data_IF_359319012543
#
_entry.id   IF_359319012543
#
_cell.length_a   1.000
_cell.length_b   1.000
_cell.length_c   1.000
_cell.angle_alpha   90.00
_cell.angle_beta   90.00
_cell.angle_gamma   90.00
#
_symmetry.space_group_name_H-M   'P 1'
#
loop_
_entity.id
_entity.type
_entity.pdbx_description
1 polymer ?
#
# COMPACT_ATOMS: atom_id res chain seq x y z
N UNK A 1 11.71 34.15 -36.79
CA UNK A 1 11.29 34.80 -35.79
C UNK A 1 11.26 33.73 -34.51
N UNK A 2 12.41 34.11 -33.83
CA UNK A 2 12.51 33.27 -32.34
C UNK A 2 11.61 33.44 -31.34
N UNK A 3 10.36 32.51 -31.01
CA UNK A 3 9.92 32.69 -29.40
C UNK A 3 10.26 31.91 -28.73
N UNK A 4 11.28 32.60 -27.66
CA UNK A 4 11.89 32.21 -26.98
C UNK A 4 11.14 31.87 -25.56
N UNK A 5 10.57 30.78 -25.57
CA UNK A 5 9.27 30.02 -24.62
C UNK A 5 10.21 29.97 -23.04
N UNK A 6 10.65 31.07 -22.64
CA UNK A 6 10.86 31.07 -21.14
C UNK A 6 10.28 29.81 -20.67
N UNK A 7 10.86 28.36 -20.10
CA UNK A 7 10.47 27.62 -19.11
C UNK A 7 10.72 28.43 -17.48
N UNK A 8 9.55 28.91 -17.01
CA UNK A 8 9.52 29.09 -15.65
C UNK A 8 10.43 27.72 -15.03
N UNK A 9 11.73 28.32 -14.48
CA UNK A 9 11.98 27.83 -13.37
C UNK A 9 11.12 27.23 -12.09
N UNK A 10 9.90 26.41 -12.11
CA UNK A 10 9.39 26.19 -10.81
C UNK A 10 10.38 25.32 -9.94
N UNK A 11 10.44 26.41 -8.58
CA UNK A 11 11.22 25.93 -7.49
C UNK A 11 10.92 24.43 -6.86
N UNK A 12 11.48 24.04 -7.30
CA UNK A 12 11.37 22.33 -6.59
C UNK A 12 10.90 22.75 -5.23
N UNK A 13 9.60 21.53 -4.88
CA UNK A 13 9.69 21.37 -3.48
C UNK A 13 10.37 20.22 -2.96
N UNK A 14 10.44 20.05 -1.61
CA UNK A 14 10.99 19.05 -1.15
C UNK A 14 10.62 19.01 0.30
N UNK A 15 10.25 17.38 0.60
CA UNK A 15 9.41 17.42 1.75
C UNK A 15 10.64 17.13 3.06
N UNK A 16 10.07 18.15 4.20
CA UNK A 16 10.80 18.68 5.68
C UNK A 16 9.82 17.28 6.74
N UNK A 17 10.45 16.33 6.77
CA UNK A 17 9.79 15.66 7.89
C UNK A 17 10.15 15.80 9.85
N UNK A 18 8.93 16.48 10.12
CA UNK A 18 8.95 16.12 11.41
C UNK A 18 8.22 15.16 12.75
N UNK A 19 8.69 15.34 13.91
CA UNK A 19 7.39 14.57 14.79
C UNK A 19 6.07 15.42 15.05
N UNK A 20 5.03 14.86 14.83
CA UNK A 20 3.73 15.10 14.34
C UNK A 20 3.15 16.54 15.64
N UNK A 21 2.78 17.23 15.36
CA UNK A 21 2.36 18.23 16.12
C UNK A 21 1.29 18.29 17.33
N UNK A 22 0.61 17.00 17.01
CA UNK A 22 -0.28 16.37 17.57
C UNK A 22 0.04 14.55 18.07
N UNK A 23 -0.64 14.42 19.23
CA UNK A 23 -0.03 13.05 19.37
C UNK A 23 -1.30 12.35 19.06
N UNK A 24 -0.96 11.11 17.85
CA UNK A 24 -2.12 10.41 17.15
C UNK A 24 -2.61 9.47 18.04
N UNK A 25 -3.76 9.53 18.36
CA UNK A 25 -4.14 8.31 19.52
C UNK A 25 -4.09 6.94 19.28
N UNK A 26 -4.26 6.15 20.10
CA UNK A 26 -3.18 4.34 20.44
C UNK A 26 -4.22 3.72 21.04
N UNK A 27 -4.72 2.33 20.93
CA UNK A 27 -4.42 1.59 21.96
C UNK A 27 -3.59 1.63 23.08
N UNK A 28 -4.01 1.09 23.98
CA UNK A 28 -3.03 1.66 25.41
C UNK A 28 -1.68 0.15 25.11
N UNK A 29 -2.39 -0.64 24.79
CA UNK A 29 -1.24 -2.14 24.46
C UNK A 29 -0.04 -1.85 23.41
N UNK A 30 -0.38 -0.25 22.78
CA UNK A 30 0.64 -0.45 21.82
C UNK A 30 2.14 0.08 22.54
N UNK A 31 1.80 0.20 23.66
CA UNK A 31 2.89 0.64 24.28
C UNK A 31 3.65 -0.51 24.97
N UNK A 32 2.79 -1.55 24.97
CA UNK A 32 3.93 -3.02 25.29
C UNK A 32 4.78 -3.19 24.48
N UNK A 33 4.70 -2.78 23.13
CA UNK A 33 5.23 -3.16 21.89
C UNK A 33 5.98 -4.82 21.79
N UNK A 34 4.32 -5.57 22.30
CA UNK A 34 4.57 -7.00 21.87
C UNK A 34 4.65 -7.48 20.61
N UNK A 35 4.96 -7.03 19.76
CA UNK A 35 5.75 -7.22 17.93
C UNK A 35 6.45 -6.91 18.00
N UNK A 36 7.47 -6.58 19.26
CA UNK A 36 9.17 -6.66 18.95
C UNK A 36 9.74 -8.07 19.47
N UNK A 37 10.61 -8.66 18.73
CA UNK A 37 11.09 -9.72 19.45
C UNK A 37 12.38 -9.27 20.72
N UNK A 38 12.65 -9.83 22.16
CA UNK A 38 13.08 -9.85 22.67
C UNK A 38 15.07 -9.19 22.39
N UNK A 39 15.45 -8.58 22.69
CA UNK A 39 17.19 -7.89 22.31
C UNK A 39 16.96 -7.66 20.71
N UNK A 40 16.03 -7.30 20.13
CA UNK A 40 16.46 -6.98 18.75
C UNK A 40 16.23 -7.40 17.96
N UNK A 41 15.68 -8.57 18.39
CA UNK A 41 16.41 -9.78 17.16
C UNK A 41 15.19 -9.83 15.79
N UNK A 42 14.31 -9.12 15.83
CA UNK A 42 13.42 -8.76 15.00
C UNK A 42 11.96 -8.65 15.27
N UNK A 43 11.16 -9.26 14.67
CA UNK A 43 9.46 -8.37 14.81
C UNK A 43 8.72 -10.37 14.82
N UNK A 44 7.59 -10.10 15.29
CA UNK A 44 6.38 -11.12 15.45
C UNK A 44 5.12 -10.32 15.18
N UNK A 45 4.10 -11.20 14.81
CA UNK A 45 2.47 -10.97 14.98
C UNK A 45 2.44 -10.91 16.37
N UNK A 46 1.33 -10.43 17.56
CA UNK A 46 1.71 -10.71 18.61
C UNK A 46 0.24 -11.79 18.91
N UNK A 47 -0.89 -11.34 17.65
CA UNK A 47 -2.65 -12.18 17.57
C UNK A 47 -2.78 -13.27 17.61
N UNK A 48 -3.67 -13.90 18.38
CA UNK A 48 -4.26 -15.31 18.28
C UNK A 48 -4.79 -15.78 16.68
N UNK A 49 -5.02 -14.39 16.34
CA UNK A 49 -5.03 -14.88 14.57
C UNK A 49 -4.10 -15.38 13.93
N UNK A 50 -2.95 -15.14 14.14
CA UNK A 50 -1.79 -15.27 13.39
C UNK A 50 -1.25 -17.10 13.80
N UNK A 51 -1.25 -17.50 13.42
CA UNK A 51 -0.78 -18.92 13.34
C UNK A 51 0.38 -19.21 12.41
N UNK A 52 1.70 -19.63 12.96
CA UNK A 52 2.88 -19.53 11.68
C UNK A 52 2.48 -21.34 11.88
N UNK A 53 2.92 -21.47 10.21
CA UNK A 53 2.76 -22.76 9.85
C UNK A 53 4.05 -23.58 9.51
N UNK A 54 4.14 -24.37 9.91
CA UNK A 54 5.63 -24.95 10.39
C UNK A 54 6.00 -25.27 8.73
N UNK A 55 7.39 -25.31 8.20
CA UNK A 55 7.99 -25.40 7.17
C UNK A 55 8.02 -26.92 6.80
N UNK A 56 7.87 -27.90 8.06
CA UNK A 56 7.31 -29.27 7.43
C UNK A 56 5.87 -29.19 6.53
N UNK A 57 4.75 -28.82 7.27
CA UNK A 57 3.61 -28.92 6.78
C UNK A 57 3.77 -27.77 5.47
N UNK A 58 4.18 -26.92 5.22
CA UNK A 58 4.24 -26.17 4.26
C UNK A 58 4.79 -26.80 2.74
N UNK A 59 5.88 -27.48 3.50
CA UNK A 59 6.24 -28.14 2.24
C UNK A 59 6.25 -29.55 1.73
N UNK A 60 5.30 -30.33 3.05
CA UNK A 60 5.15 -31.93 3.15
C UNK A 60 3.57 -31.72 2.24
N UNK A 61 2.84 -30.97 2.99
CA UNK A 61 1.17 -31.10 2.75
C UNK A 61 0.77 -30.16 1.35
N UNK A 62 1.83 -28.53 1.64
CA UNK A 62 1.45 -27.61 1.00
C UNK A 62 1.92 -27.42 -0.44
N UNK A 63 3.56 -28.24 -0.89
CA UNK A 63 3.95 -28.43 -2.35
C UNK A 63 3.71 -29.99 -2.60
N UNK A 64 4.74 -31.05 -1.57
CA UNK A 64 4.30 -32.39 -2.06
C UNK A 64 3.28 -32.78 -2.32
N UNK A 65 2.12 -33.46 -1.64
CA UNK A 65 1.15 -33.81 -1.55
C UNK A 65 0.04 -33.17 -2.21
N UNK A 66 -0.29 -31.66 -2.75
CA UNK A 66 -0.97 -31.23 -3.45
C UNK A 66 -0.67 -32.00 -4.90
N UNK A 67 0.52 -31.20 -5.64
CA UNK A 67 1.46 -31.81 -6.07
C UNK A 67 0.83 -33.61 -7.16
N UNK A 68 1.49 -34.32 -6.04
CA UNK A 68 1.50 -35.75 -6.29
C UNK A 68 -0.79 -35.77 -6.49
N UNK A 69 -1.57 -35.18 -5.45
CA UNK A 69 -2.84 -35.50 -5.84
C UNK A 69 -3.71 -34.85 -6.70
N UNK A 70 -2.69 -33.49 -7.70
CA UNK A 70 -3.48 -32.89 -8.53
C UNK A 70 -4.20 -32.13 -8.28
N UNK A 71 -3.88 -31.44 -6.87
CA UNK A 71 -4.87 -30.24 -6.13
C UNK A 71 -4.31 -28.91 -6.44
N UNK A 72 -3.38 -29.13 -6.89
CA UNK A 72 -2.43 -27.63 -7.13
C UNK A 72 -3.09 -27.17 -8.81
N UNK A 73 -3.14 -25.61 -8.60
CA UNK A 73 -3.18 -25.08 -9.26
C UNK A 73 -2.89 -24.21 -9.84
N UNK A 74 -2.53 -24.06 -11.16
CA UNK A 74 -2.13 -22.92 -11.92
C UNK A 74 -2.77 -22.09 -12.87
N UNK A 75 -3.15 -20.58 -12.15
CA UNK A 75 -4.08 -20.09 -12.99
C UNK A 75 -3.62 -20.04 -14.65
N UNK A 76 -5.07 -19.46 -15.38
CA UNK A 76 -4.74 -19.19 -16.58
C UNK A 76 -4.40 -17.70 -16.98
N UNK A 77 -3.76 -17.43 -17.52
CA UNK A 77 -3.02 -15.83 -17.58
C UNK A 77 -2.90 -15.33 -18.82
N UNK A 78 -4.10 -16.48 -19.95
CA UNK A 78 -4.63 -16.08 -21.52
C UNK A 78 -5.42 -14.86 -21.19
N UNK A 79 -5.11 -13.71 -22.22
CA UNK A 79 -6.12 -13.09 -22.14
C UNK A 79 -7.42 -12.97 -22.77
N UNK A 80 -8.79 -13.09 -22.39
CA UNK A 80 -8.71 -11.56 -21.51
C UNK A 80 -8.99 -11.25 -19.90
N UNK A 81 -7.72 -10.83 -19.51
CA UNK A 81 -7.20 -10.96 -18.26
C UNK A 81 -7.47 -9.24 -17.56
N UNK A 82 -7.06 -8.71 -16.61
CA UNK A 82 -6.85 -7.40 -16.19
C UNK A 82 -7.22 -6.47 -17.53
N UNK A 83 -8.20 -5.62 -17.20
CA UNK A 83 -7.94 -4.55 -18.40
C UNK A 83 -6.73 -3.62 -17.81
N UNK A 84 -6.20 -3.36 -18.52
CA UNK A 84 -4.93 -1.87 -18.80
C UNK A 84 -5.25 -0.56 -19.50
N UNK A 85 -5.26 0.11 -18.81
CA UNK A 85 -5.30 1.33 -19.30
C UNK A 85 -3.53 2.62 -19.14
N UNK A 86 -3.45 3.07 -20.12
CA UNK A 86 -3.24 4.85 -20.10
C UNK A 86 -3.50 5.65 -18.55
N UNK A 87 -2.84 5.93 -17.61
CA UNK A 87 -2.94 6.39 -16.79
C UNK A 87 -3.30 8.25 -16.89
N UNK A 88 -4.08 8.73 -16.36
CA UNK A 88 -4.82 9.95 -16.72
C UNK A 88 -4.26 10.94 -15.10
N UNK A 89 -2.83 11.14 -15.27
CA UNK A 89 -2.39 11.70 -14.23
C UNK A 89 -2.68 13.86 -14.54
N UNK A 90 -3.04 14.31 -13.11
CA UNK A 90 -3.54 15.31 -13.13
C UNK A 90 -1.84 16.04 -13.18
N UNK A 91 -1.69 17.49 -14.46
CA UNK A 91 -0.64 17.81 -14.28
C UNK A 91 0.00 19.02 -13.68
N UNK A 92 -0.59 19.14 -12.33
CA UNK A 92 -0.49 19.85 -11.60
C UNK A 92 -1.23 19.42 -10.29
N UNK A 93 -0.40 20.18 -8.65
CA UNK A 93 -1.03 20.01 -7.59
C UNK A 93 -2.47 20.36 -7.34
N UNK A 94 -2.72 21.29 -8.18
CA UNK A 94 -4.34 21.94 -8.09
C UNK A 94 -5.52 20.45 -7.89
N UNK A 95 -6.38 20.54 -7.08
CA UNK A 95 -7.47 19.45 -7.46
C UNK A 95 -8.12 19.84 -5.93
N UNK A 96 -9.73 19.67 -6.15
CA UNK A 96 -10.70 19.49 -5.12
C UNK A 96 -10.70 18.46 -4.41
N UNK A 97 -10.25 17.72 -5.19
CA UNK A 97 -11.21 16.04 -4.73
C UNK A 97 -9.40 14.84 -4.63
N UNK A 98 -9.95 13.82 -3.83
CA UNK A 98 -8.42 12.89 -3.48
C UNK A 98 -8.93 12.20 -5.03
N UNK A 99 -7.80 11.73 -5.53
CA UNK A 99 -7.96 11.01 -6.99
C UNK A 99 -6.80 9.67 -6.22
N UNK A 100 -7.39 8.66 -6.63
CA UNK A 100 -6.36 7.27 -6.82
C UNK A 100 -5.99 6.62 -8.19
N UNK A 101 -5.33 6.39 -8.26
CA UNK A 101 -4.58 5.84 -9.68
C UNK A 101 -4.04 4.37 -9.00
N UNK A 102 -4.74 3.82 -9.71
CA UNK A 102 -3.78 1.86 -9.54
C UNK A 102 -3.19 1.92 -10.78
N UNK A 103 -1.96 1.13 -10.37
CA UNK A 103 -0.61 0.86 -11.06
C UNK A 103 -0.36 -0.24 -11.28
N UNK A 104 -1.40 -1.49 -10.91
CA UNK A 104 -1.00 -2.53 -10.87
C UNK A 104 -0.75 -2.92 -9.42
N UNK A 105 -0.57 -4.64 -8.85
CA UNK A 105 -0.56 -4.97 -7.53
C UNK A 105 -1.11 -4.07 -6.45
N UNK A 106 -0.03 -4.01 -5.40
CA UNK A 106 -0.49 -2.42 -4.20
C UNK A 106 0.13 -1.59 -4.49
N UNK A 107 0.41 -1.65 -5.92
CA UNK A 107 1.17 0.06 -6.60
C UNK A 107 0.06 0.92 -6.38
N UNK A 108 0.16 2.28 -5.82
CA UNK A 108 -1.32 3.04 -6.14
C UNK A 108 -0.67 4.80 -5.84
N UNK A 109 -1.15 5.49 -6.96
CA UNK A 109 -0.46 6.99 -6.80
C UNK A 109 -1.71 7.39 -6.62
N UNK A 110 -1.42 8.67 -5.32
CA UNK A 110 -2.49 9.14 -4.73
C UNK A 110 -2.48 10.70 -4.70
N UNK A 111 -3.22 11.34 -5.48
CA UNK A 111 -3.62 12.53 -5.18
C UNK A 111 -4.47 13.20 -4.35
N UNK A 112 -3.18 14.18 -3.59
CA UNK A 112 -4.53 14.85 -2.01
C UNK A 112 -4.92 16.30 -2.67
N UNK A 113 -5.95 16.81 -2.22
CA UNK A 113 -6.33 18.10 -2.18
C UNK A 113 -5.53 19.04 -2.19
N UNK A 114 -4.77 19.11 -1.35
CA UNK A 114 -3.32 19.86 -0.70
C UNK A 114 -2.48 20.38 -1.46
N UNK A 115 -2.70 18.95 -2.28
CA UNK A 115 -1.60 19.47 -3.36
C UNK A 115 -0.34 18.31 -3.25
N UNK A 116 -0.61 17.47 -1.95
CA UNK A 116 0.20 16.11 -1.82
C UNK A 116 -0.08 15.23 -2.61
N UNK A 117 1.49 14.41 -3.26
CA UNK A 117 1.59 13.34 -4.13
C UNK A 117 1.91 11.89 -3.57
N UNK A 118 1.70 11.33 -3.28
CA UNK A 118 2.23 9.77 -2.21
C UNK A 118 2.04 8.82 -3.38
N UNK A 119 3.37 7.77 -3.65
CA UNK A 119 2.81 6.28 -4.41
C UNK A 119 3.86 5.18 -3.35
N UNK A 120 2.50 4.66 -3.04
CA UNK A 120 2.61 3.41 -2.09
C UNK A 120 3.07 2.05 -2.89
N UNK A 121 4.13 1.52 -2.53
CA UNK A 121 4.80 -0.12 -2.93
C UNK A 121 4.92 -0.09 -4.25
N UNK A 122 5.58 0.90 -4.74
CA UNK A 122 5.85 0.42 -6.29
C UNK A 122 6.80 -0.28 -6.73
N UNK A 123 6.22 -1.00 -7.85
CA UNK A 123 7.28 -2.22 -8.25
C UNK A 123 6.43 -2.18 -9.82
N UNK A 124 7.86 -1.54 -10.97
CA UNK A 124 7.00 -1.64 -12.20
C UNK A 124 7.87 -2.66 -13.22
N UNK A 125 8.73 -3.54 -12.37
CA UNK A 125 9.55 -4.70 -13.02
C UNK A 125 8.74 -5.66 -13.42
N UNK A 126 9.30 -6.21 -14.52
CA UNK A 126 8.49 -7.43 -15.11
C UNK A 126 8.30 -8.93 -14.39
N UNK A 127 9.23 -8.70 -13.33
CA UNK A 127 9.23 -9.77 -11.95
C UNK A 127 9.61 -9.54 -10.91
N UNK A 128 8.88 -9.99 -9.79
CA UNK A 128 9.19 -9.61 -8.26
C UNK A 128 9.78 -10.54 -7.29
N UNK A 129 10.92 -10.65 -8.16
CA UNK A 129 12.01 -11.80 -7.68
C UNK A 129 13.31 -11.26 -7.76
N UNK A 130 14.75 -11.74 -6.72
CA UNK A 130 15.85 -11.29 -7.09
C UNK A 130 16.77 -11.57 -8.65
N UNK A 131 16.27 -12.54 -8.65
CA UNK A 131 16.19 -13.14 -10.15
C UNK A 131 15.14 -13.33 -11.37
N UNK A 132 15.28 -12.42 -12.74
CA UNK A 132 14.35 -13.48 -13.50
C UNK A 132 13.69 -15.15 -13.76
N UNK A 133 12.59 -15.10 -12.73
CA UNK A 133 11.49 -16.33 -13.24
C UNK A 133 10.53 -16.43 -13.76
N UNK A 134 10.65 -17.23 -14.70
CA UNK A 134 9.58 -17.15 -16.11
C UNK A 134 8.37 -16.85 -15.26
N UNK A 135 7.80 -18.06 -14.19
CA UNK A 135 6.66 -17.87 -13.73
C UNK A 135 6.07 -16.90 -12.69
N UNK A 136 7.35 -16.19 -12.42
CA UNK A 136 6.78 -14.77 -11.69
C UNK A 136 6.92 -13.54 -12.26
N UNK A 137 7.10 -14.01 -13.83
CA UNK A 137 6.62 -12.31 -14.55
C UNK A 137 4.76 -12.19 -14.51
N UNK A 138 5.21 -10.59 -14.59
CA UNK A 138 3.60 -10.24 -14.18
C UNK A 138 3.22 -10.46 -15.72
N UNK A 139 1.65 -10.58 -15.79
CA UNK A 139 0.37 -11.19 -16.90
C UNK A 139 0.21 -9.70 -17.47
N UNK A 140 0.05 -9.10 -16.54
CA UNK A 140 -0.39 -7.77 -17.26
C UNK A 140 0.88 -6.88 -17.41
N UNK A 141 0.75 -6.15 -18.30
CA UNK A 141 2.11 -4.65 -18.29
C UNK A 141 2.07 -3.47 -17.92
N UNK A 142 2.75 -3.65 -17.15
CA UNK A 142 2.47 -1.76 -16.12
C UNK A 142 1.62 -0.67 -17.27
N UNK A 143 0.79 -0.04 -16.80
CA UNK A 143 0.29 0.72 -17.14
C UNK A 143 0.89 2.25 -17.47
N UNK A 144 1.87 2.54 -17.48
CA UNK A 144 2.70 3.40 -17.53
C UNK A 144 4.40 3.21 -17.35
N UNK A 145 5.11 4.05 -17.78
CA UNK A 145 6.58 4.22 -16.75
C UNK A 145 6.46 4.78 -15.89
N UNK A 146 7.96 4.96 -14.73
CA UNK A 146 7.78 5.61 -13.82
C UNK A 146 8.43 7.38 -14.45
N UNK A 147 9.02 7.25 -15.72
CA UNK A 147 8.89 8.58 -16.55
C UNK A 147 7.80 9.31 -16.95
N UNK A 148 6.43 8.59 -16.93
CA UNK A 148 5.54 9.15 -16.78
C UNK A 148 4.81 10.24 -15.63
N UNK A 149 4.86 9.67 -14.27
CA UNK A 149 4.86 10.50 -13.59
C UNK A 149 4.78 11.58 -13.01
N UNK A 150 3.97 12.58 -12.91
CA UNK A 150 4.60 14.05 -13.33
C UNK A 150 4.89 14.44 -11.76
N UNK A 151 4.92 14.08 -10.34
CA UNK A 151 5.19 14.41 -8.92
C UNK A 151 5.02 13.34 -8.28
N UNK A 152 6.05 13.28 -7.43
CA UNK A 152 6.03 12.26 -6.49
C UNK A 152 6.86 12.77 -5.24
N UNK A 153 6.14 13.26 -4.11
CA UNK A 153 6.58 14.16 -2.60
C UNK A 153 7.03 12.59 -1.85
N UNK A 154 6.15 11.76 -1.72
CA UNK A 154 6.44 10.57 -0.79
C UNK A 154 6.38 8.95 -1.55
N UNK A 155 7.39 8.51 -0.90
CA UNK A 155 7.28 6.92 -1.54
C UNK A 155 6.84 6.11 -0.02
N UNK A 156 5.98 5.33 0.29
CA UNK A 156 5.48 4.54 0.98
C UNK A 156 5.87 2.81 0.86
N UNK A 157 6.64 2.84 2.05
CA UNK A 157 6.56 0.94 1.61
C UNK A 157 5.97 -0.01 3.09
N UNK A 158 4.81 -0.62 2.56
CA UNK A 158 4.53 -1.75 3.59
C UNK A 158 5.09 -2.12 4.04
N UNK A 159 6.10 -3.12 3.14
CA UNK A 159 7.14 -3.86 3.63
C UNK A 159 8.02 -4.51 2.59
N UNK A 160 8.95 -5.28 3.04
CA UNK A 160 10.38 -5.66 2.47
C UNK A 160 9.99 -6.42 1.07
N UNK A 161 9.04 -7.42 0.82
CA UNK A 161 9.33 -8.05 -0.04
C UNK A 161 9.24 -7.79 -1.57
N UNK A 162 9.59 -8.35 -2.60
CA UNK A 162 9.54 -8.01 -3.75
C UNK A 162 9.34 -7.53 -4.59
N UNK A 163 7.82 -8.16 -4.35
CA UNK A 163 6.47 -7.17 -5.26
C UNK A 163 6.17 -6.14 -4.61
N UNK A 164 6.77 -5.58 -3.39
CA UNK A 164 6.44 -4.27 -2.41
C UNK A 164 7.52 -3.16 -2.69
N UNK A 165 8.89 -4.36 -2.69
CA UNK A 165 10.44 -3.28 -2.62
C UNK A 165 11.18 -3.35 -3.38
N UNK A 166 11.37 -3.03 -4.32
CA UNK A 166 12.00 -3.48 -5.94
C UNK A 166 13.22 -2.59 -5.90
N UNK A 167 14.31 -2.66 -6.02
CA UNK A 167 15.61 -2.17 -6.05
C UNK A 167 15.64 -1.49 -7.28
N UNK A 168 15.52 -2.13 -8.37
CA UNK A 168 15.40 -1.09 -9.71
C UNK A 168 14.76 -0.06 -9.84
N UNK A 169 13.59 -0.43 -9.29
CA UNK A 169 12.55 0.71 -9.19
C UNK A 169 12.50 2.01 -8.58
N UNK A 170 13.23 1.70 -6.94
CA UNK A 170 13.50 2.74 -6.25
C UNK A 170 14.36 3.98 -6.80
N UNK A 171 15.35 2.83 -7.68
CA UNK A 171 16.76 3.70 -7.91
C UNK A 171 15.89 4.71 -9.22
N UNK A 172 15.30 4.02 -10.36
CA UNK A 172 14.79 5.13 -10.94
C UNK A 172 13.62 6.47 -10.16
N UNK A 173 12.92 5.73 -9.02
CA UNK A 173 12.62 7.07 -8.40
C UNK A 173 13.17 7.99 -8.04
N UNK A 174 14.41 7.47 -7.45
CA UNK A 174 15.56 8.47 -6.45
C UNK A 174 15.95 9.71 -7.73
N UNK A 175 16.00 8.48 -9.00
CA UNK A 175 16.94 9.53 -10.36
C UNK A 175 15.90 10.53 -11.01
N UNK A 176 14.70 9.99 -10.69
CA UNK A 176 13.83 11.17 -11.78
C UNK A 176 12.74 12.64 -10.20
N UNK A 177 12.78 11.83 -9.16
CA UNK A 177 12.30 12.68 -7.64
C UNK A 177 13.51 12.27 -6.78
N UNK A 178 14.38 13.69 -7.11
CA UNK A 178 15.56 13.28 -6.16
C UNK A 178 15.28 13.90 -4.68
N UNK A 179 13.97 14.77 -4.38
CA UNK A 179 13.39 15.53 -3.26
C UNK A 179 12.02 14.68 -2.69
N UNK A 180 11.74 13.25 -3.01
CA UNK A 180 10.86 12.65 -2.92
C UNK A 180 11.48 11.59 -1.43
N UNK A 181 10.41 11.95 -0.33
CA UNK A 181 11.14 11.14 0.66
C UNK A 181 10.32 10.04 1.25
N UNK A 182 10.98 8.37 1.54
CA UNK A 182 10.83 7.39 1.58
C UNK A 182 10.19 6.93 2.76
N UNK A 183 9.41 6.43 3.19
CA UNK A 183 8.97 5.83 4.36
C UNK A 183 8.55 4.28 4.45
N UNK A 184 9.31 4.02 5.64
CA UNK A 184 9.38 2.72 5.71
C UNK A 184 9.50 1.92 7.02
N UNK A 185 8.77 0.43 7.47
CA UNK A 185 8.79 0.35 8.69
C UNK A 185 10.00 0.06 9.16
N UNK A 186 10.19 0.10 10.43
CA UNK A 186 11.42 -0.10 11.32
C UNK A 186 12.34 -1.88 10.85
N UNK A 187 14.10 -1.61 10.20
CA UNK A 187 14.69 -2.27 10.01
C UNK A 187 15.08 -2.16 8.70
N UNK A 188 14.29 -1.35 7.73
CA UNK A 188 14.55 -1.15 6.13
C UNK A 188 15.93 0.32 5.56
N UNK A 189 15.52 0.68 6.72
CA UNK A 189 16.39 1.81 6.11
C UNK A 189 17.94 2.10 6.19
N UNK A 190 18.73 0.85 6.81
CA UNK A 190 20.12 0.26 6.49
C UNK A 190 19.68 -0.31 5.28
N UNK A 191 18.83 -1.21 4.41
CA UNK A 191 18.93 -1.61 3.32
C UNK A 191 18.74 -0.22 1.72
N UNK A 192 18.02 0.92 2.56
CA UNK A 192 17.92 2.15 1.59
C UNK A 192 19.09 2.96 1.33
N UNK A 193 19.72 2.98 2.45
CA UNK A 193 21.18 3.47 2.42
C UNK A 193 21.82 2.80 1.97
N UNK A 194 21.91 1.64 2.05
CA UNK A 194 23.05 0.85 1.21
C UNK A 194 22.50 0.76 -0.31
N UNK A 195 21.45 1.11 -1.04
CA UNK A 195 21.15 1.30 -1.83
C UNK A 195 21.35 2.98 -2.52
N UNK A 196 21.79 3.54 -1.65
CA UNK A 196 21.91 5.10 -2.03
C UNK A 196 21.06 5.64 -2.25
N UNK A 197 19.76 5.87 -1.31
CA UNK A 197 18.71 6.49 -0.64
C UNK A 197 18.70 7.05 0.97
N UNK A 198 19.06 8.21 0.68
CA UNK A 198 18.94 9.06 2.20
C UNK A 198 18.32 9.24 2.89
N UNK A 199 16.84 9.95 2.10
CA UNK A 199 15.97 10.73 2.60
C UNK A 199 14.90 9.17 2.66
N UNK A 200 15.11 8.63 4.11
CA UNK A 200 14.38 7.80 4.72
C UNK A 200 14.14 7.96 6.02
N UNK A 201 12.85 7.54 6.31
CA UNK A 201 12.25 7.75 7.49
C UNK A 201 11.68 6.25 7.76
N UNK A 202 12.21 5.72 8.96
CA UNK A 202 11.64 4.43 9.66
C UNK A 202 10.66 4.91 10.89
N UNK A 203 9.56 3.94 10.60
CA UNK A 203 8.37 4.43 11.93
C UNK A 203 8.12 3.14 12.47
N UNK A 204 7.74 2.71 13.86
CA UNK A 204 7.31 1.47 14.45
C UNK A 204 5.44 1.55 14.29
N UNK A 205 4.68 0.53 14.40
CA UNK A 205 2.90 0.67 14.43
C UNK A 205 3.00 1.69 15.57
N UNK A 206 1.89 2.53 15.32
CA UNK A 206 1.38 3.58 15.81
C UNK A 206 2.01 5.17 16.10
N UNK A 207 3.48 5.24 15.43
CA UNK A 207 4.01 5.82 15.38
C UNK A 207 3.86 6.88 13.81
N UNK A 208 3.71 8.33 14.01
CA UNK A 208 3.12 9.33 12.44
C UNK A 208 4.19 10.50 12.91
N UNK A 209 4.72 10.99 11.84
CA UNK A 209 5.49 11.83 11.26
C UNK A 209 4.57 12.56 10.68
N UNK A 210 4.74 14.37 11.23
CA UNK A 210 4.25 15.37 9.88
C UNK A 210 5.20 15.84 8.53
N UNK A 211 4.77 15.90 7.83
CA UNK A 211 5.14 16.01 6.62
C UNK A 211 4.93 17.45 5.92
N UNK A 212 5.91 18.59 5.88
CA UNK A 212 5.90 19.77 4.81
C UNK A 212 6.53 19.88 3.83
N UNK A 213 6.06 20.12 2.99
CA UNK A 213 6.56 20.40 1.71
C UNK A 213 7.31 22.29 1.50
N UNK A 214 8.95 22.29 1.62
CA UNK A 214 9.36 23.74 1.28
C UNK A 214 10.03 23.70 -0.04
N UNK A 215 9.69 24.76 -0.34
CA UNK A 215 10.54 25.19 -1.95
C UNK A 215 12.52 25.42 -1.65
N UNK A 216 12.64 24.50 -2.32
CA UNK A 216 14.32 24.47 -3.16
C UNK A 216 14.74 25.58 -3.04
N UNK A 217 15.45 26.59 -2.06
CA UNK A 217 16.23 28.17 -2.36
C UNK A 217 17.57 27.79 -2.96
N UNK A 218 17.83 27.54 -4.18
CA UNK A 218 18.66 27.84 -5.31
C UNK A 218 19.73 28.84 -4.84
N UNK A 219 20.66 28.38 -3.87
CA UNK A 219 21.80 29.44 -3.75
C UNK A 219 22.88 29.73 -5.12
N UNK A 220 22.25 30.76 -5.50
CA UNK A 220 22.91 31.03 -6.95
C UNK A 220 22.57 32.17 -7.47
N UNK A 221 21.59 33.10 -6.70
CA UNK A 221 21.52 34.94 -6.77
C UNK A 221 22.52 35.92 -6.40
N UNK A 222 23.65 36.48 -7.02
CA UNK A 222 24.42 37.24 -5.86
C UNK A 222 23.41 38.48 -5.82
N UNK A 223 23.69 39.22 -4.46
CA UNK A 223 22.59 40.55 -4.29
C UNK A 223 22.71 41.26 -5.79
N UNK A 224 21.45 41.83 -5.67
CA UNK A 224 20.77 43.38 -6.69
C UNK A 224 20.28 42.53 -7.79
N UNK A 225 18.68 42.29 -7.76
CA UNK A 225 17.62 42.78 -8.14
C UNK A 225 16.69 42.21 -7.19
N UNK A 226 15.83 43.66 -7.25
CA UNK A 226 14.34 43.17 -6.53
C UNK A 226 13.62 43.45 -7.95
N UNK A 227 13.37 41.86 -8.23
CA UNK A 227 12.12 41.91 -8.71
C UNK A 227 10.65 41.96 -8.76
N UNK A 228 9.97 42.65 -8.47
CA UNK A 228 8.56 43.18 -8.24
C UNK A 228 8.19 42.10 -8.89
N UNK A 229 7.64 40.80 -8.18
CA UNK A 229 6.94 39.70 -8.41
C UNK A 229 5.04 40.24 -8.79
N UNK A 230 4.70 39.24 -9.76
CA UNK A 230 3.35 39.79 -10.66
C UNK A 230 2.66 39.16 -9.17
N UNK A 231 1.01 39.89 -8.73
CA UNK A 231 0.59 39.28 -8.09
C UNK A 231 -0.79 38.51 -8.69
N UNK A 232 0.34 37.13 -8.44
CA UNK A 232 -1.13 35.74 -9.26
C UNK A 232 -0.82 34.69 -8.06
N UNK A 233 -0.32 34.84 -6.83
CA UNK A 233 0.00 33.96 -6.18
C UNK A 233 -1.45 33.75 -5.19
N UNK A 234 -2.67 33.42 -5.88
CA UNK A 234 -3.68 32.83 -5.27
C UNK A 234 -3.36 31.53 -4.63
N UNK A 235 -3.63 31.43 -3.07
CA UNK A 235 -3.72 30.54 -2.34
C UNK A 235 -2.71 29.23 -2.27
N UNK A 236 -1.92 29.67 -1.98
CA UNK A 236 -0.42 28.80 -1.22
C UNK A 236 -0.27 28.76 0.25
N UNK A 237 -1.59 27.81 0.60
CA UNK A 237 -1.58 27.55 2.11
C UNK A 237 0.06 26.60 1.87
N UNK A 238 0.53 26.25 3.30
CA UNK A 238 2.06 25.09 3.39
C UNK A 238 1.28 23.62 2.59
N UNK A 239 1.83 23.37 2.09
CA UNK A 239 1.31 21.83 1.37
C UNK A 239 1.65 21.07 2.78
N UNK A 240 0.61 20.19 3.61
CA UNK A 240 1.35 19.18 4.87
C UNK A 240 0.38 18.19 4.84
N UNK A 241 0.95 17.03 5.37
CA UNK A 241 0.17 15.71 5.54
C UNK A 241 1.48 15.20 6.41
N UNK A 242 0.12 14.09 7.25
CA UNK A 242 0.72 13.34 8.61
C UNK A 242 0.68 11.78 7.64
N UNK A 243 1.41 11.17 8.26
CA UNK A 243 2.30 9.93 7.90
C UNK A 243 2.41 9.11 9.13
N UNK A 244 1.78 7.97 9.46
CA UNK A 244 1.54 7.47 10.24
C UNK A 244 1.74 5.69 9.76
N UNK A 245 2.56 5.18 10.58
CA UNK A 245 2.13 3.31 10.21
C UNK A 245 1.47 2.70 11.21
N UNK A 246 0.83 1.76 11.02
CA UNK A 246 0.03 1.09 11.00
C UNK A 246 -0.08 -0.40 11.85
N UNK A 247 -0.06 -0.98 12.27
CA UNK A 247 -0.37 -2.42 12.45
C UNK A 247 -0.60 -3.67 11.36
N UNK A 248 -0.35 -4.26 10.93
CA UNK A 248 -0.74 -5.44 9.92
C UNK A 248 -0.69 -6.66 10.25
N UNK A 249 -1.41 -7.81 9.66
CA UNK A 249 -1.13 -9.02 9.79
C UNK A 249 0.08 -9.36 8.63
N UNK A 250 0.95 -9.65 9.09
CA UNK A 250 2.08 -10.30 8.01
C UNK A 250 3.01 -10.91 7.90
N UNK A 251 4.18 -10.56 7.21
CA UNK A 251 5.88 -10.94 7.97
C UNK A 251 6.71 -10.28 6.92
N UNK A 252 7.86 -10.33 7.58
CA UNK A 252 9.03 -9.68 6.09
C UNK A 252 10.07 -11.02 5.46
N UNK A 253 10.83 -10.77 4.35
CA UNK A 253 11.62 -11.31 4.33
C UNK A 253 12.67 -11.38 2.69
N UNK A 254 13.45 -11.15 2.50
CA UNK A 254 14.11 -11.49 1.41
C UNK A 254 15.17 -11.86 1.30
N UNK A 255 15.75 -12.93 2.22
CA UNK A 255 16.52 -14.04 1.72
C UNK A 255 16.07 -14.89 2.57
N UNK A 256 16.99 -16.19 2.38
CA UNK A 256 16.81 -17.29 3.62
C UNK A 256 16.75 -17.34 4.62
N UNK A 257 17.64 -16.29 5.45
CA UNK A 257 18.17 -15.82 6.61
C UNK A 257 17.13 -14.53 7.13
N UNK A 258 16.69 -13.77 6.74
CA UNK A 258 16.25 -12.84 7.32
C UNK A 258 14.34 -12.78 7.37
N UNK A 259 13.93 -13.75 7.59
CA UNK A 259 12.34 -13.35 8.03
C UNK A 259 12.24 -12.52 9.35
N UNK A 260 11.20 -11.98 9.23
CA UNK A 260 10.98 -10.98 10.17
C UNK A 260 11.96 -10.31 10.99
N UNK A 261 13.37 -9.90 9.83
CA UNK A 261 14.76 -9.24 10.65
C UNK A 261 13.65 -7.80 10.22
N UNK A 262 13.15 -7.35 9.52
CA UNK A 262 12.43 -5.68 9.54
C UNK A 262 10.94 -5.92 9.65
N UNK A 263 10.43 -4.86 10.01
CA UNK A 263 9.17 -5.12 10.73
C UNK A 263 8.04 -4.56 9.14
N UNK A 264 6.49 -4.99 8.97
CA UNK A 264 5.62 -4.86 8.32
C UNK A 264 4.74 -3.90 8.57
N UNK A 265 3.91 -3.16 7.85
CA UNK A 265 2.75 -1.92 8.31
C UNK A 265 2.24 -1.69 7.12
N UNK A 266 0.65 -1.34 7.50
CA UNK A 266 -0.28 -0.78 7.06
C UNK A 266 -0.11 0.62 7.24
N UNK A 267 -0.48 1.29 6.43
CA UNK A 267 0.05 2.85 6.55
C UNK A 267 -1.50 4.09 6.35
N UNK A 268 -1.54 4.93 7.27
CA UNK A 268 -2.67 6.31 7.42
C UNK A 268 -1.51 7.34 6.57
N UNK A 269 -2.55 8.17 5.62
CA UNK A 269 -1.97 9.57 5.19
C UNK A 269 -3.30 10.01 4.99
N UNK A 270 -2.64 11.59 5.86
CA UNK A 270 -3.77 12.13 6.04
C UNK A 270 -3.16 14.14 5.40
N UNK A 271 -3.80 14.50 4.29
CA UNK A 271 -3.24 16.17 3.70
C UNK A 271 -4.88 16.51 3.17
N UNK A 272 -4.90 17.73 3.16
CA UNK A 272 -5.40 18.85 2.53
C UNK A 272 -7.32 18.28 3.25
N UNK A 273 -7.64 17.76 4.12
CA UNK A 273 -8.59 17.07 5.16
C UNK A 273 -9.11 16.06 4.31
N UNK A 274 -8.22 15.05 3.49
CA UNK A 274 -8.36 13.99 3.15
C UNK A 274 -7.85 13.02 3.55
N UNK A 275 -8.47 11.67 3.88
CA UNK A 275 -7.55 10.65 5.14
C UNK A 275 -7.56 9.39 4.14
N UNK A 276 -6.33 8.80 3.85
CA UNK A 276 -6.41 7.20 3.11
C UNK A 276 -5.88 6.34 4.02
N UNK A 277 -6.43 5.22 4.16
CA UNK A 277 -5.85 4.13 4.69
C UNK A 277 -5.14 2.78 3.47
N UNK A 278 -4.10 2.76 3.67
CA UNK A 278 -3.20 2.10 2.68
C UNK A 278 -2.77 0.56 3.07
N UNK A 279 -3.57 -0.97 3.63
CA UNK A 279 -3.30 -2.01 3.93
C UNK A 279 -2.01 -2.67 3.57
N UNK A 280 -1.00 -2.72 2.90
CA UNK A 280 0.04 -3.18 2.29
C UNK A 280 -0.61 -5.05 1.96
N UNK A 281 0.10 -5.61 2.47
CA UNK A 281 -0.60 -7.06 2.86
C UNK A 281 -0.73 -7.31 3.64
N UNK A 282 -1.28 -8.16 3.74
CA UNK A 282 -2.48 -8.50 5.18
C UNK A 282 -3.16 -9.42 5.17
N UNK A 283 -2.79 -10.69 6.21
CA UNK A 283 -3.93 -11.36 6.48
C UNK A 283 -5.25 -10.52 7.28
N UNK A 284 -6.01 -11.35 7.84
CA UNK A 284 -6.99 -11.38 8.76
C UNK A 284 -6.98 -11.82 10.20
N UNK A 285 -7.56 -13.47 9.86
CA UNK A 285 -7.42 -14.74 10.34
C UNK A 285 -6.67 -15.59 9.90
N UNK A 286 -6.16 -17.20 10.41
CA UNK A 286 -5.79 -18.09 10.53
C UNK A 286 -6.51 -19.03 9.52
N UNK A 287 -7.08 -19.66 8.93
CA UNK A 287 -7.74 -20.81 8.73
C UNK A 287 -6.86 -22.29 8.77
N UNK A 288 -7.24 -23.22 9.62
CA UNK A 288 -6.58 -24.04 9.65
C UNK A 288 -6.52 -25.33 8.72
N UNK A 289 -5.55 -26.22 8.76
CA UNK A 289 -5.57 -27.22 7.36
C UNK A 289 -6.64 -28.41 7.57
N UNK A 290 -7.03 -28.45 8.50
CA UNK A 290 -8.11 -29.19 9.17
C UNK A 290 -9.49 -28.40 8.26
N UNK A 291 -10.01 -27.82 8.04
CA UNK A 291 -10.79 -27.37 7.40
C UNK A 291 -10.63 -27.43 5.85
N UNK A 292 -11.65 -28.31 5.34
CA UNK A 292 -11.93 -28.37 3.86
C UNK A 292 -12.19 -27.20 3.29
N UNK A 293 -11.67 -27.33 1.69
CA UNK A 293 -11.23 -26.14 0.72
C UNK A 293 -12.96 -25.76 0.08
N UNK A 294 -13.91 -26.95 0.24
CA UNK A 294 -15.34 -26.97 0.13
C UNK A 294 -15.74 -26.08 0.81
N UNK A 295 -15.29 -26.13 2.20
CA UNK A 295 -16.06 -25.42 3.13
C UNK A 295 -16.08 -23.72 3.37
N UNK A 296 -16.79 -22.97 4.09
CA UNK A 296 -16.96 -21.83 3.92
C UNK A 296 -16.10 -21.12 5.54
N UNK A 297 -15.62 -21.30 5.17
CA UNK A 297 -14.67 -20.63 6.53
C UNK A 297 -15.21 -19.26 7.46
N UNK A 298 -16.08 -19.17 7.08
CA UNK A 298 -17.22 -18.04 7.52
C UNK A 298 -18.02 -18.61 8.15
N UNK A 299 -18.05 -19.62 7.91
CA UNK A 299 -19.97 -20.63 8.24
C UNK A 299 -19.95 -20.25 10.09
N UNK A 300 -21.30 -20.37 10.50
CA UNK A 300 -21.26 -20.74 12.21
C UNK A 300 -20.32 -21.72 13.07
N UNK A 301 -20.02 -22.95 11.80
CA UNK A 301 -19.24 -23.60 12.25
C UNK A 301 -17.84 -23.22 12.93
N UNK A 302 -17.34 -22.26 11.94
CA UNK A 302 -15.88 -21.49 12.26
C UNK A 302 -15.93 -20.24 13.10
N UNK A 303 -17.13 -19.52 13.45
CA UNK A 303 -17.09 -18.32 14.14
C UNK A 303 -16.07 -17.88 15.28
N UNK A 304 -15.68 -19.21 16.21
CA UNK A 304 -14.72 -19.26 16.74
C UNK A 304 -13.14 -19.07 16.37
N UNK A 305 -12.62 -18.87 15.49
CA UNK A 305 -11.67 -18.72 14.78
C UNK A 305 -11.19 -17.23 14.84
N UNK A 306 -10.07 -17.17 15.78
CA UNK A 306 -9.60 -15.27 15.85
C UNK A 306 -9.90 -14.67 15.00
N UNK A 307 -9.95 -13.12 15.26
CA UNK A 307 -9.53 -12.76 14.09
C UNK A 307 -8.72 -11.26 14.61
N UNK A 308 -7.92 -10.15 13.46
CA UNK A 308 -7.07 -9.74 14.06
C UNK A 308 -7.22 -8.67 14.78
N UNK A 309 -7.31 -8.49 16.21
CA UNK A 309 -7.90 -6.85 16.71
C UNK A 309 -7.39 -5.93 15.90
N UNK A 310 -6.32 -5.83 15.28
CA UNK A 310 -5.75 -4.53 14.87
C UNK A 310 -6.54 -3.71 14.23
N UNK A 311 -7.28 -3.95 13.55
CA UNK A 311 -8.12 -3.68 12.20
C UNK A 311 -9.28 -2.53 12.92
N UNK A 312 -9.75 -3.26 13.94
CA UNK A 312 -11.04 -2.54 14.77
C UNK A 312 -10.02 -1.79 15.31
N UNK A 313 -9.35 -1.54 16.35
CA UNK A 313 -8.29 -0.77 16.53
C UNK A 313 -7.90 0.45 15.75
N UNK A 314 -7.30 0.08 14.60
CA UNK A 314 -6.99 1.40 13.80
C UNK A 314 -8.35 2.13 13.55
N UNK A 315 -9.60 1.28 12.94
CA UNK A 315 -10.81 2.55 12.97
C UNK A 315 -11.30 3.26 13.98
N UNK A 316 -10.96 2.72 15.58
CA UNK A 316 -11.74 3.29 16.27
C UNK A 316 -10.64 4.50 16.97
N UNK A 317 -8.94 4.62 16.25
CA UNK A 317 -8.48 5.27 16.74
C UNK A 317 -7.56 6.13 15.98
N UNK A 318 -7.75 5.71 14.28
CA UNK A 318 -6.98 6.36 13.34
C UNK A 318 -8.07 6.76 12.31
N UNK A 319 -9.14 5.75 12.49
CA UNK A 319 -10.46 6.26 11.50
C UNK A 319 -11.59 7.26 11.42
N UNK A 320 -12.53 7.39 10.74
CA UNK A 320 -12.68 7.10 9.88
C UNK A 320 -11.90 7.35 8.80
N UNK A 321 -11.91 6.73 7.82
CA UNK A 321 -10.98 6.92 6.52
C UNK A 321 -11.58 7.28 4.94
N UNK A 322 -11.54 7.74 4.32
CA UNK A 322 -12.49 8.45 3.13
C UNK A 322 -11.45 7.76 2.09
N UNK A 323 -10.75 7.09 1.69
CA UNK A 323 -10.43 5.83 1.01
C UNK A 323 -9.94 4.30 2.06
N UNK A 324 -10.01 3.42 1.56
CA UNK A 324 -8.93 2.32 2.19
C UNK A 324 -8.68 2.15 0.33
N UNK A 325 -7.44 1.51 0.59
CA UNK A 325 -6.32 0.46 -0.49
C UNK A 325 -6.37 -0.68 0.43
N UNK A 326 -6.84 -2.14 0.07
CA UNK A 326 -7.17 -2.91 0.49
C UNK A 326 -6.74 -4.58 -0.36
N UNK A 327 -5.86 -5.35 -0.32
CA UNK A 327 -5.94 -6.62 -0.92
C UNK A 327 -6.68 -7.28 -0.95
N UNK A 328 -6.90 -7.87 -1.93
CA UNK A 328 -7.56 -9.00 -2.27
C UNK A 328 -7.70 -9.99 -3.04
N UNK A 329 -6.48 -10.18 -3.47
CA UNK A 329 -5.79 -10.87 -4.14
C UNK A 329 -4.73 -12.00 -2.87
N UNK A 330 -3.82 -13.24 -3.56
CA UNK A 330 -2.52 -13.68 -3.41
C UNK A 330 -3.78 -14.60 -1.99
N UNK A 331 -4.49 -15.17 -1.68
CA UNK A 331 -5.02 -16.55 -0.87
C UNK A 331 -5.27 -17.47 -1.02
N UNK A 332 -5.00 -18.17 -2.21
CA UNK A 332 -5.64 -19.59 -1.92
C UNK A 332 -3.85 -20.39 -2.13
N UNK A 333 -4.22 -21.75 -1.68
CA UNK A 333 -5.25 -21.88 -0.92
C UNK A 333 -5.11 -21.25 0.71
N UNK A 334 -6.73 -20.96 1.08
CA UNK A 334 -6.74 -20.27 2.25
C UNK A 334 -5.52 -21.13 3.46
N UNK A 335 -6.02 -21.96 3.75
CA UNK A 335 -4.59 -23.19 5.11
C UNK A 335 -3.64 -22.47 5.07
N UNK A 336 -2.78 -22.22 3.45
CA UNK A 336 -1.41 -21.74 3.13
C UNK A 336 -1.40 -20.06 3.48
N UNK A 337 -2.20 -19.26 3.07
CA UNK A 337 -2.66 -18.21 2.83
C UNK A 337 -2.66 -17.22 3.69
N UNK A 338 -4.08 -17.57 4.43
CA UNK A 338 -5.22 -16.19 5.38
C UNK A 338 -3.73 -15.98 6.47
N UNK A 339 -2.65 -16.46 6.76
CA UNK A 339 -2.62 -15.69 8.21
C UNK A 339 -1.39 -14.68 7.41
N UNK A 340 -1.89 -14.73 6.37
CA UNK A 340 -0.43 -12.99 5.25
C UNK A 340 -1.07 -12.88 4.95
N UNK A 341 -2.42 -13.21 3.90
CA UNK A 341 -3.19 -12.76 2.75
C UNK A 341 -4.88 -13.02 2.90
N UNK A 342 -5.53 -11.92 2.79
CA UNK A 342 -6.54 -11.29 3.04
C UNK A 342 -7.53 -11.80 1.81
N UNK A 343 -8.71 -13.24 1.89
CA UNK A 343 -9.45 -12.85 0.85
C UNK A 343 -10.15 -11.96 0.91
N UNK A 344 -11.24 -11.93 -0.44
CA UNK A 344 -12.07 -11.12 -0.18
C UNK A 344 -13.03 -11.12 0.63
N UNK A 345 -13.44 -12.16 1.23
CA UNK A 345 -13.83 -11.66 3.04
C UNK A 345 -13.42 -11.14 4.07
N UNK A 346 -12.36 -11.62 3.80
CA UNK A 346 -11.39 -10.69 5.20
C UNK A 346 -11.00 -9.28 4.80
N UNK A 347 -10.94 -8.73 3.67
CA UNK A 347 -11.05 -7.77 3.28
C UNK A 347 -12.36 -6.46 3.22
N UNK A 348 -13.35 -7.63 3.43
CA UNK A 348 -14.67 -6.56 3.43
C UNK A 348 -15.00 -6.89 5.46
N UNK A 349 -14.30 -7.58 6.04
CA UNK A 349 -13.94 -7.54 7.27
C UNK A 349 -13.59 -5.91 7.86
N UNK A 350 -12.02 -5.87 7.05
CA UNK A 350 -10.88 -5.26 7.30
C UNK A 350 -11.70 -3.46 6.70
N UNK A 351 -12.34 -3.35 5.84
CA UNK A 351 -12.90 -2.20 5.35
C UNK A 351 -13.64 -1.92 6.58
N UNK A 352 -14.80 -2.73 6.85
CA UNK A 352 -15.28 -2.71 8.29
C UNK A 352 -14.98 -1.86 9.01
N UNK A 353 -13.86 -3.01 9.80
CA UNK A 353 -13.27 -3.01 11.27
C UNK A 353 -12.11 -1.26 10.98
N UNK A 354 -11.87 -0.84 9.93
CA UNK A 354 -11.15 0.70 9.55
C UNK A 354 -12.17 1.70 9.80
N UNK A 355 -13.11 1.46 9.37
CA UNK A 355 -14.26 2.22 8.83
C UNK A 355 -13.65 2.74 7.83
N UNK A 356 -13.40 2.60 6.54
CA UNK A 356 -13.40 2.98 5.65
C UNK A 356 -14.81 3.66 4.84
N UNK A 357 -14.66 4.85 4.80
CA UNK A 357 -16.02 5.09 4.09
C UNK A 357 -16.43 4.81 2.27
N UNK A 358 -15.34 4.18 1.56
CA UNK A 358 -14.70 3.70 0.49
C UNK A 358 -13.48 3.17 0.52
N UNK A 359 -13.63 1.72 -0.40
CA UNK A 359 -12.22 1.36 -0.90
C UNK A 359 -12.09 0.79 -2.24
N UNK A 360 -11.41 0.78 -2.33
CA UNK A 360 -10.19 0.16 -3.72
C UNK A 360 -9.37 -1.47 -3.59
N UNK A 361 -10.24 -2.79 -4.29
CA UNK A 361 -9.05 -3.52 -3.97
C UNK A 361 -7.63 -3.32 -4.94
N UNK A 362 -6.86 -3.98 -4.17
CA UNK A 362 -5.43 -4.32 -4.56
C UNK A 362 -4.82 -5.74 -4.65
N UNK A 363 -3.94 -6.07 -4.64
CA UNK A 363 -2.80 -7.01 -4.84
C UNK A 363 -3.52 -8.48 -5.54
N UNK A 364 -3.89 -7.93 -6.45
CA UNK A 364 -4.78 -8.95 -7.66
C UNK A 364 -4.34 -8.12 -9.35
N UNK A 365 -4.37 -9.36 -9.89
CA UNK A 365 -4.42 -9.28 -11.28
C UNK A 365 -2.95 -8.68 -12.59
N UNK A 366 -2.09 -8.89 -11.22
CA UNK A 366 -0.60 -8.42 -12.08
C UNK A 366 0.23 -9.84 -12.25
N UNK A 367 0.65 -10.35 -10.97
CA UNK A 367 1.35 -11.61 -10.71
C UNK A 367 0.60 -12.52 -10.20
N UNK A 368 0.86 -14.02 -10.48
CA UNK A 368 0.75 -15.13 -10.43
C UNK A 368 1.44 -15.32 -9.09
N UNK A 369 0.76 -15.08 -7.77
CA UNK A 369 1.48 -15.01 -6.53
C UNK A 369 1.11 -17.04 -6.04
N UNK A 370 -0.44 -16.92 -6.17
CA UNK A 370 -0.83 -18.04 -5.27
C UNK A 370 -2.01 -18.73 -6.15
N UNK A 371 -2.86 -19.51 -6.24
CA UNK A 371 -3.43 -20.35 -6.20
C UNK A 371 -4.82 -20.18 -7.30
N UNK A 372 -5.57 -19.32 -6.81
CA UNK A 372 -7.20 -18.54 -7.32
C UNK A 372 -6.45 -17.96 -8.80
N UNK A 373 -8.27 -18.32 -9.55
CA UNK A 373 -7.79 -17.66 -11.04
C UNK A 373 -7.81 -16.11 -10.83
N UNK A 374 -6.99 -15.80 -12.05
CA UNK A 374 -7.33 -14.32 -12.44
C UNK A 374 -7.97 -13.22 -12.18
N UNK A 375 -9.44 -13.87 -12.47
CA UNK A 375 -10.62 -12.93 -12.38
C UNK A 375 -11.70 -13.11 -10.87
N UNK A 376 -11.17 -14.49 -10.16
CA UNK A 376 -11.94 -14.51 -9.19
C UNK A 376 -11.70 -13.23 -7.42
N UNK A 377 -10.77 -12.81 -7.47
CA UNK A 377 -10.72 -11.85 -7.11
C UNK A 377 -11.91 -10.50 -6.62
N UNK A 378 -11.88 -10.00 -8.36
CA UNK A 378 -13.16 -9.10 -7.95
C UNK A 378 -14.52 -9.43 -7.93
N UNK A 379 -14.20 -10.98 -8.30
CA UNK A 379 -16.35 -11.30 -8.38
C UNK A 379 -16.17 -12.15 -7.02
N UNK A 380 -15.52 -12.40 -6.33
CA UNK A 380 -15.78 -13.10 -4.96
C UNK A 380 -15.47 -11.56 -3.81
N UNK A 381 -15.32 -10.54 -4.57
CA UNK A 381 -15.13 -9.19 -3.70
C UNK A 381 -16.64 -8.70 -3.77
N UNK A 382 -17.01 -8.81 -4.60
CA UNK A 382 -18.44 -8.52 -4.93
C UNK A 382 -19.65 -9.35 -4.09
N UNK A 383 -18.99 -10.96 -3.65
CA UNK A 383 -20.00 -11.78 -3.55
C UNK A 383 -19.72 -11.38 -1.37
N UNK A 384 -18.68 -11.32 -1.37
CA UNK A 384 -18.17 -10.50 -0.01
C UNK A 384 -19.00 -9.35 0.64
N UNK A 385 -19.30 -8.69 -0.47
CA UNK A 385 -19.81 -7.17 -0.01
C UNK A 385 -21.32 -7.58 -0.34
N UNK A 386 -21.90 -8.11 -1.11
CA UNK A 386 -23.19 -8.61 -0.78
C UNK A 386 -23.80 -9.48 0.78
N UNK A 387 -23.17 -10.54 1.00
CA UNK A 387 -23.09 -11.31 2.07
C UNK A 387 -22.48 -10.16 3.49
N UNK A 388 -21.79 -9.01 3.42
CA UNK A 388 -21.89 -8.46 4.57
C UNK A 388 -22.78 -7.10 5.04
N UNK A 389 -23.58 -7.03 3.69
CA UNK A 389 -24.12 -5.58 3.72
C UNK A 389 -23.72 -4.54 3.35
N UNK A 390 -22.27 -4.39 2.89
CA UNK A 390 -21.67 -3.42 2.20
C UNK A 390 -22.09 -2.80 0.87
N UNK A 391 -21.96 -1.99 0.46
CA UNK A 391 -22.14 -1.27 -1.11
C UNK A 391 -20.83 -1.70 -1.61
N UNK A 392 -21.55 -2.76 -2.57
CA UNK A 392 -20.23 -2.52 -3.74
C UNK A 392 -20.03 -1.81 -4.58
N UNK A 393 -18.72 -1.71 -5.59
CA UNK A 393 -18.31 -0.97 -6.60
C UNK A 393 -17.64 0.48 -6.05
N UNK A 394 -17.50 1.36 -6.87
CA UNK A 394 -17.29 2.80 -6.03
C UNK A 394 -17.29 3.19 -4.95
N UNK A 395 -18.96 3.22 -4.80
CA UNK A 395 -19.34 4.16 -3.56
C UNK A 395 -19.22 3.61 -2.37
N UNK A 396 -18.50 2.07 -2.46
CA UNK A 396 -18.43 1.66 -1.34
C UNK A 396 -16.87 0.80 -1.51
N UNK A 397 -16.83 -1.17 -1.45
CA UNK A 397 -15.93 -1.20 -1.72
C UNK A 397 -15.93 -1.77 -3.14
N UNK A 398 -14.81 -1.24 -4.06
CA UNK A 398 -14.63 -2.00 -5.68
C UNK A 398 -13.47 -2.26 -5.77
N UNK A 399 -13.45 -1.90 -7.07
CA UNK A 399 -12.15 -2.47 -8.07
C UNK A 399 -11.90 -1.39 -8.93
N UNK A 400 -10.97 -1.15 -9.75
CA UNK A 400 -10.65 -0.22 -10.65
C UNK A 400 -9.85 -0.68 -11.53
N UNK A 401 -9.99 -0.34 -12.88
CA UNK A 401 -8.87 -1.34 -13.85
C UNK A 401 -7.13 -0.91 -13.61
N UNK A 402 -6.20 -1.55 -14.36
CA UNK A 402 -4.65 -0.79 -14.34
C UNK A 402 -4.99 0.42 -15.22
N UNK A 403 -4.26 1.21 -14.33
CA UNK A 403 -3.70 2.45 -15.12
C UNK A 403 -5.30 3.70 -14.81
N UNK A 404 -6.36 2.74 -14.00
CA UNK A 404 -7.78 3.94 -13.90
C UNK A 404 -7.42 4.55 -13.04
N UNK A 405 -7.84 5.70 -12.83
CA UNK A 405 -7.78 6.84 -11.89
C UNK A 405 -9.37 7.18 -11.45
N UNK A 406 -9.94 7.27 -9.69
CA UNK A 406 -10.78 7.02 -9.76
C UNK A 406 -10.67 8.61 -8.77
N UNK A 407 -11.88 9.13 -8.80
CA UNK A 407 -11.54 10.34 -7.79
C UNK A 407 -12.80 10.42 -6.98
N UNK A 408 -12.54 11.16 -5.64
CA UNK A 408 -13.59 11.24 -4.21
C UNK A 408 -13.20 12.05 -3.69
N UNK A 409 -14.63 12.64 -3.39
CA UNK A 409 -15.19 13.59 -2.64
C UNK A 409 -14.23 13.21 -1.40
N UNK A 410 -14.37 14.15 -0.73
CA UNK A 410 -12.71 14.39 0.78
C UNK A 410 -13.58 15.42 1.27
N UNK A 411 -13.28 15.64 2.65
CA UNK A 411 -13.26 16.60 3.77
C UNK A 411 -14.99 16.85 3.72
N UNK A 412 -15.26 18.76 3.75
CA UNK A 412 -16.35 19.29 4.26
C UNK A 412 -17.21 19.08 2.63
N UNK A 413 -17.12 18.52 1.94
CA UNK A 413 -17.98 18.26 0.54
C UNK A 413 -18.29 17.08 0.54
N UNK A 414 -17.83 16.45 1.14
CA UNK A 414 -18.53 14.93 1.62
C UNK A 414 -19.55 14.78 2.69
N UNK A 415 -19.89 16.36 3.01
CA UNK A 415 -20.88 16.25 3.93
C UNK A 415 -22.28 16.98 3.68
N UNK A 416 -22.05 17.41 2.32
CA UNK A 416 -23.36 18.09 1.85
C UNK A 416 -24.23 16.74 0.71
#
# INVERSE_FOLDING_TARGET
MSSIGGASIGAGLYAVVSNPAQIAAKPEEADEKKHHLKGGKGFTNPWDSYVEISPWELLVKGMIWRKITGQANNPDTSPPTVPVRTPEFLPSRKTPKLRATWLGHACYYIEFPSGFRVLFDPVFEDCCAPITMKNLKRFTPPPCEIEDLPIVDAVVISHNHYDHLSYPTIQRLQKKFPEAHFFAPLGNKKWFEKSGITKVTELDWWESRDVTLEELWQKGNKAGSVSVGSPDMGGNGDIKATIGALPCQHISARTPFDKAKTLWASWSVESGGAKVYFAGDTGYRTVPSSIPATEDDYSAAYSHLPTCPAFSQIGQHRGPFDLGLIPIGAYEPRWMFSNVHASPKDAVNIFADTKCKRALGMHWGTWVLTEEEVMAPPKELQEACEWKGIKGGKEGFGICDIGESTEFDSGDEAKR
#
